data_IF_430852811043
#
_entry.id   IF_430852811043
#
_cell.length_a   1.000
_cell.length_b   1.000
_cell.length_c   1.000
_cell.angle_alpha   90.00
_cell.angle_beta   90.00
_cell.angle_gamma   90.00
#
_symmetry.space_group_name_H-M   'P 1'
#
loop_
_entity.id
_entity.type
_entity.pdbx_description
1 polymer ?
#
# COMPACT_ATOMS: atom_id res chain seq x y z
N UNK A 1 -15.45 23.26 0.77
CA UNK A 1 -14.17 22.85 0.72
C UNK A 1 -13.35 22.81 -0.38
N UNK A 2 -12.28 24.16 -0.47
CA UNK A 2 -11.54 24.11 -1.41
C UNK A 2 -10.49 23.15 -1.46
N UNK A 3 -10.50 21.65 -2.58
CA UNK A 3 -9.21 20.89 -2.55
C UNK A 3 -8.18 21.40 -3.53
N UNK A 4 -7.20 21.39 -2.73
CA UNK A 4 -5.99 22.06 -2.99
C UNK A 4 -5.26 21.64 -4.65
N UNK A 5 -5.51 20.28 -4.31
CA UNK A 5 -5.32 19.90 -5.68
C UNK A 5 -5.50 19.40 -6.81
N UNK A 6 -7.19 19.97 -6.72
CA UNK A 6 -7.86 20.37 -8.28
C UNK A 6 -7.22 21.56 -8.65
N UNK A 7 -6.76 22.69 -7.79
CA UNK A 7 -5.88 23.98 -8.25
C UNK A 7 -5.04 23.91 -8.86
N UNK A 8 -4.42 23.08 -7.99
CA UNK A 8 -2.68 22.63 -8.32
C UNK A 8 -2.93 21.46 -9.99
N UNK A 9 -3.26 20.71 -9.92
CA UNK A 9 -3.87 19.89 -11.22
C UNK A 9 -4.22 20.53 -12.21
N UNK A 10 -5.02 21.74 -12.06
CA UNK A 10 -5.72 22.61 -12.92
C UNK A 10 -3.96 23.08 -13.54
N UNK A 11 -3.41 23.72 -12.64
CA UNK A 11 -2.01 24.91 -13.08
C UNK A 11 -1.09 23.68 -13.76
N UNK A 12 -1.20 22.27 -13.29
CA UNK A 12 0.23 21.44 -14.06
C UNK A 12 -0.48 21.02 -15.29
N UNK A 13 -1.69 20.94 -15.83
CA UNK A 13 -2.17 20.58 -16.84
C UNK A 13 -2.07 21.89 -17.46
N UNK A 14 -2.18 23.38 -17.31
CA UNK A 14 -2.26 24.49 -18.11
C UNK A 14 -0.56 24.77 -18.17
N UNK A 15 0.26 24.11 -17.72
CA UNK A 15 1.41 24.72 -17.79
C UNK A 15 2.20 23.57 -18.77
N UNK A 16 1.68 22.29 -18.86
CA UNK A 16 1.88 21.22 -19.54
C UNK A 16 1.22 21.38 -21.43
N UNK A 17 0.46 21.88 -21.06
CA UNK A 17 -0.64 22.50 -22.84
C UNK A 17 -1.06 21.20 -23.14
N UNK A 18 -1.75 20.15 -22.08
CA UNK A 18 -2.33 19.22 -22.38
C UNK A 18 -3.76 19.07 -22.84
N UNK A 19 -3.88 18.62 -24.50
CA UNK A 19 -4.91 18.89 -24.81
C UNK A 19 -6.13 17.53 -24.11
N UNK A 20 -7.18 17.36 -24.41
CA UNK A 20 -7.93 16.54 -24.00
C UNK A 20 -7.83 16.08 -22.52
N UNK A 21 -7.45 16.80 -21.64
CA UNK A 21 -8.10 16.62 -19.81
C UNK A 21 -9.02 16.92 -19.55
N UNK A 22 -9.45 16.47 -18.44
CA UNK A 22 -10.20 16.51 -17.34
C UNK A 22 -9.94 16.81 -15.53
N UNK A 23 -9.95 17.20 -15.01
CA UNK A 23 -9.85 17.42 -13.65
C UNK A 23 -11.06 16.90 -13.00
N UNK A 24 -10.86 16.26 -12.25
CA UNK A 24 -12.23 15.69 -11.31
C UNK A 24 -11.58 15.41 -9.52
N UNK A 25 -11.79 16.09 -8.84
CA UNK A 25 -11.13 16.46 -7.76
C UNK A 25 -9.48 16.05 -7.24
N UNK A 26 -9.41 14.87 -7.12
CA UNK A 26 -8.23 14.12 -6.85
C UNK A 26 -7.24 13.44 -8.22
N UNK A 27 -8.64 13.51 -9.31
CA UNK A 27 -8.13 12.70 -10.59
C UNK A 27 -7.75 13.13 -11.60
N UNK A 28 -7.22 13.34 -12.61
CA UNK A 28 -6.67 13.38 -13.98
C UNK A 28 -7.16 12.50 -14.85
N UNK A 29 -7.53 13.11 -15.36
CA UNK A 29 -7.98 11.63 -16.18
C UNK A 29 -7.82 12.27 -17.91
N UNK A 30 -6.91 11.58 -18.92
CA UNK A 30 -6.91 12.58 -20.42
C UNK A 30 -6.56 11.08 -21.15
N UNK A 31 -7.12 11.45 -22.15
CA UNK A 31 -7.12 10.81 -23.65
C UNK A 31 -6.01 10.82 -24.24
N UNK A 32 -5.46 9.69 -25.02
CA UNK A 32 -4.09 9.57 -26.06
C UNK A 32 -4.23 8.15 -26.84
N UNK A 33 -3.41 8.78 -27.66
CA UNK A 33 -4.11 7.76 -28.96
C UNK A 33 -2.60 6.83 -29.46
N UNK A 34 -2.30 5.48 -28.85
CA UNK A 34 -1.55 5.06 -29.68
C UNK A 34 -1.39 3.95 -31.04
N UNK A 35 -2.04 3.02 -30.80
CA UNK A 35 -2.58 2.05 -32.38
C UNK A 35 -3.88 2.00 -31.88
N UNK A 36 -4.32 2.20 -30.65
CA UNK A 36 -5.99 2.56 -30.78
C UNK A 36 -5.93 3.78 -29.39
N UNK A 37 -7.05 4.17 -29.65
CA UNK A 37 -7.21 5.48 -28.47
C UNK A 37 -7.48 4.69 -26.84
N UNK A 38 -7.08 5.35 -25.89
CA UNK A 38 -6.73 4.78 -24.79
C UNK A 38 -7.04 5.83 -23.17
N UNK A 39 -7.85 5.98 -22.47
CA UNK A 39 -7.82 6.73 -21.52
C UNK A 39 -6.84 6.06 -20.21
N UNK A 40 -6.20 7.33 -19.83
CA UNK A 40 -5.56 7.17 -18.38
C UNK A 40 -5.88 7.91 -17.67
N UNK A 41 -6.14 7.35 -16.20
CA UNK A 41 -6.56 8.17 -14.89
C UNK A 41 -5.34 7.86 -13.90
N UNK A 42 -4.90 8.88 -13.24
CA UNK A 42 -4.00 9.25 -12.65
C UNK A 42 -5.00 10.08 -11.15
N UNK A 43 -4.86 9.30 -10.32
CA UNK A 43 -5.85 9.59 -9.03
C UNK A 43 -4.54 10.14 -7.76
N UNK A 44 -4.32 11.18 -7.10
CA UNK A 44 -3.59 11.34 -6.09
C UNK A 44 -4.48 11.56 -4.70
N UNK A 45 -3.29 11.15 -3.59
CA UNK A 45 -3.49 11.41 -2.38
C UNK A 45 -3.59 12.37 -1.43
N UNK A 46 -4.54 12.45 -0.63
CA UNK A 46 -4.84 13.88 0.06
C UNK A 46 -3.13 14.61 0.30
N UNK A 47 -2.17 13.98 -0.13
CA UNK A 47 -0.62 14.52 -0.15
C UNK A 47 0.20 14.92 -1.36
N UNK A 48 -0.80 14.71 -2.18
CA UNK A 48 -0.43 15.28 -3.68
C UNK A 48 0.12 13.96 -4.02
N UNK A 49 0.50 12.62 -3.82
CA UNK A 49 1.47 11.59 -4.21
C UNK A 49 0.53 11.22 -4.99
N UNK A 50 1.12 10.59 -6.10
CA UNK A 50 0.47 9.65 -6.90
C UNK A 50 -0.01 8.15 -6.31
N UNK A 51 -1.32 7.91 -6.08
CA UNK A 51 -2.16 6.96 -5.63
C UNK A 51 -2.63 5.45 -6.41
N UNK A 52 -3.19 6.15 -7.68
CA UNK A 52 -3.56 4.93 -8.77
C UNK A 52 -3.15 5.46 -10.03
N UNK A 53 -2.84 4.70 -11.20
CA UNK A 53 -2.77 5.12 -12.25
C UNK A 53 -3.30 3.37 -12.79
N UNK A 54 -4.60 4.09 -13.78
CA UNK A 54 -5.60 2.96 -14.81
C UNK A 54 -4.96 3.56 -15.80
N UNK A 55 -5.26 2.54 -16.69
CA UNK A 55 -5.39 2.65 -18.12
C UNK A 55 -6.65 1.58 -18.42
N UNK A 56 -7.59 2.85 -19.29
CA UNK A 56 -8.66 1.64 -20.22
C UNK A 56 -8.67 1.73 -21.57
N UNK A 57 -9.17 1.09 -22.21
CA UNK A 57 -9.25 1.15 -23.41
C UNK A 57 -10.96 2.51 -23.81
N UNK A 58 -10.88 2.45 -25.11
CA UNK A 58 -11.91 3.61 -25.55
C UNK A 58 -13.50 2.70 -24.95
N UNK A 59 -13.58 1.54 -25.05
CA UNK A 59 -15.00 1.03 -23.91
C UNK A 59 -14.68 0.67 -22.94
N UNK A 60 -14.30 1.38 -22.33
CA UNK A 60 -13.87 1.60 -20.41
C UNK A 60 -13.67 0.48 -19.80
N UNK A 61 -12.90 -0.92 -20.54
CA UNK A 61 -12.62 -1.64 -19.95
C UNK A 61 -10.80 -1.80 -19.48
N UNK A 62 -10.35 -2.22 -18.53
CA UNK A 62 -9.23 -1.98 -17.75
C UNK A 62 -8.06 -2.86 -18.90
N UNK A 63 -7.37 -2.12 -19.34
CA UNK A 63 -5.85 -2.42 -19.87
C UNK A 63 -5.15 -3.19 -18.70
N UNK A 64 -4.90 -1.66 -17.91
CA UNK A 64 -3.67 -1.82 -17.07
C UNK A 64 -4.05 -1.28 -15.80
N UNK A 65 -3.20 -1.60 -14.30
CA UNK A 65 -3.27 -0.43 -13.47
C UNK A 65 -2.28 -0.94 -12.51
N UNK A 66 -1.96 0.64 -12.37
CA UNK A 66 -0.71 0.48 -11.39
C UNK A 66 -1.26 0.93 -9.94
N UNK A 67 -1.04 0.62 -8.79
CA UNK A 67 -1.30 1.14 -7.45
C UNK A 67 0.09 1.19 -6.81
N UNK A 68 -0.22 2.24 -6.09
CA UNK A 68 0.92 2.86 -5.01
C UNK A 68 0.78 1.98 -4.15
N UNK A 69 1.76 1.50 -3.89
CA UNK A 69 2.40 0.07 -2.83
C UNK A 69 1.65 0.36 -1.78
N UNK A 70 0.56 -0.23 -1.09
CA UNK A 70 -0.14 -0.53 -0.32
C UNK A 70 0.45 -0.61 0.82
N UNK A 71 0.42 0.35 1.49
CA UNK A 71 0.83 1.31 2.78
C UNK A 71 0.75 0.09 4.02
N UNK A 72 -0.84 -0.39 3.84
CA UNK A 72 -1.31 -1.41 4.83
C UNK A 72 -1.00 -2.63 4.72
N UNK A 73 -0.79 -3.60 3.61
CA UNK A 73 0.04 -4.60 3.70
C UNK A 73 1.39 -4.52 4.27
N UNK A 74 2.25 -3.42 4.38
CA UNK A 74 3.62 -3.28 4.63
C UNK A 74 3.19 -3.27 6.31
N UNK A 75 2.19 -2.32 7.07
CA UNK A 75 2.36 -2.04 8.44
C UNK A 75 1.51 -3.77 8.44
N UNK A 76 0.66 -4.52 8.02
CA UNK A 76 0.19 -5.59 8.49
C UNK A 76 1.29 -6.34 8.45
N UNK A 77 2.57 -6.64 7.98
CA UNK A 77 3.72 -7.33 7.97
C UNK A 77 4.61 -7.42 9.03
N UNK A 78 4.35 -5.93 9.48
CA UNK A 78 5.53 -5.39 10.59
C UNK A 78 4.52 -5.90 11.72
N UNK A 79 3.09 -5.80 11.88
CA UNK A 79 2.87 -6.99 12.99
C UNK A 79 2.48 -8.03 13.45
N UNK A 80 2.57 -8.79 12.08
CA UNK A 80 2.61 -10.21 12.35
C UNK A 80 3.81 -10.33 12.71
N UNK A 81 5.17 -10.02 11.87
CA UNK A 81 6.40 -10.35 12.84
C UNK A 81 6.64 -10.35 13.81
N UNK A 82 6.55 -8.96 14.28
CA UNK A 82 6.34 -8.89 15.57
C UNK A 82 5.89 -9.35 16.57
N UNK A 83 4.42 -9.92 16.51
CA UNK A 83 3.92 -10.73 17.25
C UNK A 83 4.22 -12.11 17.60
N UNK A 84 4.53 -12.51 16.14
CA UNK A 84 5.47 -13.38 15.85
C UNK A 84 6.71 -14.10 16.62
N UNK A 85 7.26 -13.05 16.86
CA UNK A 85 8.60 -12.64 17.99
C UNK A 85 8.01 -12.78 19.32
N UNK A 86 7.08 -12.09 19.26
CA UNK A 86 6.82 -11.86 20.89
C UNK A 86 6.55 -13.33 21.60
N UNK A 87 5.65 -13.89 20.79
CA UNK A 87 5.33 -15.08 20.85
C UNK A 87 5.77 -16.23 20.75
N UNK A 88 7.34 -16.45 20.11
CA UNK A 88 8.36 -17.17 19.93
C UNK A 88 8.87 -17.15 21.58
N UNK A 89 9.41 -15.66 21.68
CA UNK A 89 10.13 -15.57 22.78
C UNK A 89 9.39 -15.94 24.44
N UNK A 90 8.02 -15.99 24.62
CA UNK A 90 7.02 -16.41 25.58
C UNK A 90 7.51 -17.76 25.38
N UNK A 91 7.09 -18.19 24.47
CA UNK A 91 7.26 -20.24 24.36
C UNK A 91 8.53 -20.59 24.48
N UNK A 92 9.52 -19.89 23.85
CA UNK A 92 10.85 -20.19 24.56
C UNK A 92 11.17 -20.11 25.93
N UNK A 93 10.89 -19.24 26.35
CA UNK A 93 11.15 -18.61 27.99
C UNK A 93 10.21 -20.22 28.56
N UNK A 94 9.14 -20.09 28.24
CA UNK A 94 8.21 -20.98 29.19
C UNK A 94 8.27 -22.80 29.05
N UNK A 95 9.50 -22.82 27.83
CA UNK A 95 9.88 -24.58 27.55
C UNK A 95 11.34 -24.45 28.26
N UNK A 96 11.99 -23.26 28.37
CA UNK A 96 13.46 -23.07 29.05
C UNK A 96 12.92 -23.25 30.74
N UNK A 97 12.50 -22.87 31.33
CA UNK A 97 11.67 -22.87 32.31
C UNK A 97 10.90 -24.28 33.03
N UNK A 98 10.58 -24.99 31.98
CA UNK A 98 9.82 -26.28 31.81
C UNK A 98 10.59 -27.37 32.77
N UNK A 99 11.94 -26.95 31.52
CA UNK A 99 13.19 -28.18 31.69
C UNK A 99 14.29 -27.78 32.00
N UNK A 100 14.22 -26.84 33.38
CA UNK A 100 15.23 -26.34 34.02
C UNK A 100 14.66 -27.15 35.00
N UNK A 101 13.40 -27.12 35.39
CA UNK A 101 12.42 -27.11 37.02
C UNK A 101 12.22 -29.07 36.78
N UNK A 102 12.07 -29.43 35.49
CA UNK A 102 12.89 -31.01 35.41
C UNK A 102 13.89 -31.65 35.39
N UNK A 103 14.96 -30.74 35.28
CA UNK A 103 16.48 -31.18 35.43
C UNK A 103 16.65 -31.45 37.14
N UNK A 104 16.09 -30.09 37.75
CA UNK A 104 16.16 -29.51 39.21
C UNK A 104 15.25 -30.75 40.09
N UNK A 105 14.36 -31.23 40.02
CA UNK A 105 13.23 -32.29 40.14
C UNK A 105 14.04 -33.96 40.17
N UNK A 106 14.80 -34.18 38.70
CA UNK A 106 15.32 -35.33 38.94
C UNK A 106 16.79 -35.68 39.48
N UNK A 107 17.51 -34.22 39.93
CA UNK A 107 18.57 -34.31 40.76
C UNK A 107 18.19 -34.81 42.18
N UNK A 108 16.76 -34.13 42.60
CA UNK A 108 17.06 -34.36 43.67
C UNK A 108 16.17 -35.77 44.65
N UNK A 109 15.62 -36.28 43.03
CA UNK A 109 15.11 -37.54 43.76
C UNK A 109 15.92 -38.78 43.39
N UNK A 110 17.83 -38.33 43.04
CA UNK A 110 18.69 -39.29 43.29
C UNK A 110 19.75 -39.13 44.04
N UNK A 111 19.30 -38.47 45.32
CA UNK A 111 20.16 -37.98 46.44
C UNK A 111 19.30 -38.72 47.35
#
# INVERSE_FOLDING_TARGET
>A
MVNPINNYLTEVINALECENVSVHENKITFMRFGEKAYIMEFTYNSRGSLDNVIVKNNDNNLIYKITSSNLKFVVYIIIGVSLGAVLGLIGFSFYRKRKLTSLLKSNLKNV
#
